data_IF_807545238943
#
_entry.id   IF_807545238943
#
_cell.length_a   1.000
_cell.length_b   1.000
_cell.length_c   1.000
_cell.angle_alpha   90.00
_cell.angle_beta   90.00
_cell.angle_gamma   90.00
#
_symmetry.space_group_name_H-M   'P 1'
#
loop_
_entity.id
_entity.type
_entity.pdbx_description
1 polymer ?
#
# COMPACT_ATOMS: atom_id res chain seq x y z
N UNK A 1 47.35 34.21 -2.02
CA UNK A 1 46.34 33.41 -2.27
C UNK A 1 45.29 34.14 -2.61
N UNK A 2 45.16 36.12 -3.07
CA UNK A 2 43.96 35.99 -3.95
C UNK A 2 43.98 35.86 -5.83
N UNK A 3 45.16 35.37 -5.77
CA UNK A 3 45.66 34.46 -7.14
C UNK A 3 45.22 33.51 -7.47
N UNK A 4 45.25 32.51 -6.09
CA UNK A 4 45.15 31.10 -6.53
C UNK A 4 43.63 30.76 -6.46
N UNK A 5 42.84 31.91 -5.57
CA UNK A 5 41.55 31.73 -5.56
C UNK A 5 40.61 32.24 -7.03
N UNK A 6 41.29 33.08 -7.75
CA UNK A 6 41.04 33.62 -9.18
C UNK A 6 41.48 32.48 -9.77
N UNK A 7 42.59 32.31 -10.22
CA UNK A 7 42.74 30.58 -10.73
C UNK A 7 42.32 29.61 -10.45
N UNK A 8 41.88 29.07 -8.84
CA UNK A 8 40.76 27.71 -8.96
C UNK A 8 39.18 28.54 -9.69
N UNK A 9 38.82 29.93 -9.59
CA UNK A 9 37.56 30.36 -10.01
C UNK A 9 37.75 30.35 -11.13
N UNK A 10 38.73 30.52 -11.90
CA UNK A 10 39.15 29.93 -13.19
C UNK A 10 38.79 28.53 -13.80
N UNK A 11 39.46 27.86 -13.11
CA UNK A 11 39.42 26.56 -13.49
C UNK A 11 38.09 25.90 -12.91
N UNK A 12 37.09 26.66 -11.75
CA UNK A 12 35.78 26.41 -11.53
C UNK A 12 34.64 26.47 -13.12
N UNK A 13 34.82 27.71 -13.40
CA UNK A 13 34.37 28.12 -14.54
C UNK A 13 34.47 27.57 -15.72
N UNK A 14 35.80 26.89 -15.97
CA UNK A 14 36.16 26.10 -17.35
C UNK A 14 36.11 24.40 -17.09
N UNK A 15 35.35 23.73 -15.64
CA UNK A 15 35.21 22.47 -15.47
C UNK A 15 33.62 22.54 -16.62
N UNK A 16 33.91 22.31 -17.75
CA UNK A 16 32.76 21.93 -18.97
C UNK A 16 31.64 20.80 -17.65
N UNK A 17 30.21 21.10 -18.28
CA UNK A 17 29.38 20.09 -17.42
C UNK A 17 29.60 18.69 -17.88
N UNK A 18 30.46 18.64 -18.71
CA UNK A 18 30.98 16.97 -19.37
C UNK A 18 31.98 16.30 -18.55
N UNK A 19 32.93 17.43 -17.66
CA UNK A 19 33.88 16.74 -17.12
C UNK A 19 33.42 16.63 -15.66
N UNK A 20 32.52 18.05 -15.03
CA UNK A 20 31.78 17.47 -13.52
C UNK A 20 31.53 16.08 -13.64
N UNK A 21 29.85 15.85 -15.08
CA UNK A 21 29.49 14.95 -15.13
C UNK A 21 30.27 13.03 -15.24
N UNK A 22 31.70 13.11 -15.75
CA UNK A 22 32.70 12.30 -15.67
C UNK A 22 33.04 11.99 -14.26
N UNK A 23 33.51 13.10 -13.72
CA UNK A 23 34.14 13.10 -12.61
C UNK A 23 33.03 12.18 -11.38
N UNK A 24 31.38 12.72 -11.47
CA UNK A 24 31.04 12.19 -10.79
C UNK A 24 30.20 10.51 -10.93
N UNK A 25 30.72 10.32 -12.01
CA UNK A 25 30.10 8.62 -12.82
C UNK A 25 31.91 8.01 -12.07
N UNK A 26 32.60 8.33 -12.31
CA UNK A 26 34.22 7.96 -11.86
C UNK A 26 34.12 7.84 -10.59
N UNK A 27 33.37 8.29 -9.82
CA UNK A 27 33.50 8.37 -8.63
C UNK A 27 32.44 7.04 -7.57
N UNK A 28 33.38 6.84 -6.27
CA UNK A 28 32.86 5.78 -5.51
C UNK A 28 31.07 6.14 -4.56
N UNK A 29 30.69 7.41 -5.36
CA UNK A 29 29.70 7.70 -4.69
C UNK A 29 28.39 6.82 -4.50
N UNK A 30 27.54 6.70 -3.93
CA UNK A 30 25.99 5.65 -4.22
C UNK A 30 25.10 6.98 -4.78
N UNK A 31 24.66 6.13 -5.74
CA UNK A 31 23.16 6.70 -6.69
C UNK A 31 23.03 8.25 -5.87
N UNK A 32 22.38 7.74 -4.95
CA UNK A 32 21.37 9.23 -4.25
C UNK A 32 22.38 10.11 -3.98
N UNK A 33 24.10 9.99 -3.23
CA UNK A 33 24.41 11.60 -3.47
C UNK A 33 24.67 11.62 -5.00
N UNK A 34 25.34 11.03 -5.48
CA UNK A 34 25.11 11.60 -6.81
C UNK A 34 24.37 12.30 -7.65
N UNK A 35 23.09 11.92 -7.46
CA UNK A 35 21.69 12.58 -7.57
C UNK A 35 21.64 13.89 -7.17
N UNK A 36 21.84 14.21 -6.02
CA UNK A 36 21.76 14.98 -4.87
C UNK A 36 22.70 16.33 -5.53
N UNK A 37 24.38 15.81 -5.63
CA UNK A 37 25.14 16.60 -6.04
C UNK A 37 25.25 16.99 -7.35
N UNK A 38 24.49 16.22 -8.08
CA UNK A 38 24.49 17.07 -9.39
C UNK A 38 23.18 17.79 -9.81
N UNK A 39 21.85 17.31 -8.63
CA UNK A 39 20.47 18.69 -8.69
C UNK A 39 21.32 20.10 -7.47
N UNK A 40 21.94 19.93 -7.11
CA UNK A 40 22.91 21.15 -6.27
C UNK A 40 23.55 21.73 -7.28
N UNK A 41 24.51 21.32 -8.02
CA UNK A 41 25.44 22.04 -9.14
C UNK A 41 24.17 22.57 -10.22
N UNK A 42 23.26 22.00 -10.92
CA UNK A 42 22.51 22.34 -11.50
C UNK A 42 21.90 23.49 -11.53
N UNK A 43 21.31 22.85 -9.86
CA UNK A 43 20.79 24.58 -8.90
C UNK A 43 21.03 25.78 -8.71
N UNK A 44 22.63 25.59 -9.01
CA UNK A 44 23.33 26.66 -8.72
C UNK A 44 23.91 27.21 -10.00
N UNK A 45 24.25 26.49 -11.06
CA UNK A 45 24.32 27.14 -12.36
C UNK A 45 22.68 28.02 -13.02
N UNK A 46 21.30 28.36 -12.49
CA UNK A 46 20.76 28.79 -12.21
C UNK A 46 20.11 30.29 -11.77
N UNK A 47 20.22 31.22 -12.07
CA UNK A 47 19.65 32.60 -11.42
C UNK A 47 18.67 32.51 -10.47
N UNK A 48 17.43 32.30 -11.36
CA UNK A 48 16.27 32.14 -11.46
C UNK A 48 15.56 31.26 -9.96
N UNK A 49 14.86 30.70 -9.05
CA UNK A 49 14.84 29.62 -8.78
C UNK A 49 13.39 28.48 -9.50
N UNK A 50 12.65 29.68 -9.64
CA UNK A 50 11.68 29.17 -10.80
C UNK A 50 11.90 28.82 -11.88
N UNK A 51 12.53 28.93 -12.55
CA UNK A 51 13.56 28.18 -13.86
C UNK A 51 13.80 26.99 -13.34
N UNK A 52 14.35 26.44 -12.29
CA UNK A 52 14.61 24.53 -11.51
C UNK A 52 14.01 23.93 -12.20
N UNK A 53 14.44 23.41 -13.41
CA UNK A 53 14.14 21.68 -13.68
C UNK A 53 14.70 20.43 -12.86
N UNK A 54 14.02 19.77 -12.19
CA UNK A 54 14.38 18.73 -11.36
C UNK A 54 14.76 17.45 -12.12
N UNK A 55 15.48 16.56 -11.80
CA UNK A 55 15.01 15.42 -12.34
C UNK A 55 13.77 14.27 -11.73
N UNK A 56 13.79 13.23 -12.71
CA UNK A 56 12.43 12.22 -11.79
C UNK A 56 13.20 11.63 -11.24
N UNK A 57 14.15 11.06 -11.03
CA UNK A 57 14.75 10.84 -9.88
C UNK A 57 14.80 11.21 -8.43
N UNK A 58 15.00 12.67 -8.36
CA UNK A 58 15.24 13.64 -7.79
C UNK A 58 14.26 14.09 -6.78
N UNK A 59 12.72 14.14 -7.98
CA UNK A 59 11.21 14.28 -7.91
C UNK A 59 10.77 13.34 -6.99
N UNK A 60 11.30 11.56 -7.10
CA UNK A 60 10.78 10.89 -6.36
C UNK A 60 11.25 10.65 -5.11
N UNK A 61 12.79 10.91 -4.95
CA UNK A 61 13.36 11.21 -3.22
C UNK A 61 13.04 12.13 -2.95
N UNK A 62 12.37 13.49 -3.43
CA UNK A 62 11.59 14.52 -2.61
C UNK A 62 10.03 14.05 -2.32
N UNK A 63 9.43 13.63 -3.09
CA UNK A 63 8.38 12.79 -2.77
C UNK A 63 8.37 11.78 -1.50
N UNK A 64 9.65 11.15 -1.85
CA UNK A 64 9.69 9.89 -0.42
C UNK A 64 10.06 11.15 0.76
N UNK A 65 10.59 11.82 0.73
CA UNK A 65 11.20 12.52 1.80
C UNK A 65 10.50 13.58 2.69
N UNK A 66 9.04 14.02 1.65
CA UNK A 66 8.50 14.77 2.47
C UNK A 66 7.71 13.49 2.82
N UNK A 67 6.85 12.42 2.32
CA UNK A 67 5.78 11.90 2.97
C UNK A 67 6.41 11.41 4.48
N UNK A 68 8.17 10.91 4.69
CA UNK A 68 8.57 10.47 5.89
C UNK A 68 8.24 11.40 6.84
N UNK A 69 8.97 13.12 6.30
CA UNK A 69 8.90 13.90 7.14
C UNK A 69 8.56 15.78 6.45
N UNK A 70 7.69 16.00 6.62
CA UNK A 70 7.00 17.47 5.98
C UNK A 70 7.84 18.42 6.38
N UNK A 71 7.54 18.57 8.02
CA UNK A 71 8.34 19.06 8.85
C UNK A 71 9.96 19.57 8.29
N UNK A 72 10.67 18.52 8.75
CA UNK A 72 12.25 18.30 8.14
C UNK A 72 12.08 18.75 6.69
N UNK A 73 11.49 18.89 5.78
CA UNK A 73 11.57 18.87 4.05
C UNK A 73 11.59 20.06 4.08
N UNK A 74 10.07 20.72 4.85
CA UNK A 74 9.90 22.38 4.57
C UNK A 74 10.80 23.15 5.12
N UNK A 75 11.77 22.80 6.11
CA UNK A 75 12.68 23.79 6.96
C UNK A 75 14.24 23.82 5.95
N UNK A 76 14.73 22.16 5.32
CA UNK A 76 15.64 22.31 4.27
C UNK A 76 15.18 23.45 3.57
N UNK A 77 13.96 23.43 3.09
CA UNK A 77 13.70 23.63 1.39
C UNK A 77 13.68 25.80 2.11
N UNK A 78 13.38 25.65 3.13
CA UNK A 78 13.07 27.34 3.77
C UNK A 78 14.66 27.91 4.04
N UNK A 79 15.12 27.38 4.34
CA UNK A 79 16.74 27.83 4.66
C UNK A 79 17.81 27.18 3.62
N UNK A 80 17.23 27.22 2.54
CA UNK A 80 18.06 26.74 1.01
C UNK A 80 19.16 25.83 0.95
N UNK A 81 19.06 24.95 2.08
CA UNK A 81 19.82 23.95 2.36
C UNK A 81 20.26 22.99 1.29
N UNK A 82 18.92 22.46 0.92
CA UNK A 82 18.77 21.43 -0.66
C UNK A 82 17.97 22.64 -1.88
N UNK A 83 18.25 22.07 -3.13
CA UNK A 83 17.20 22.13 -4.16
C UNK A 83 16.19 21.32 -4.09
N UNK A 84 15.37 21.42 -3.01
CA UNK A 84 13.92 20.72 -3.09
C UNK A 84 12.84 21.50 -3.72
N UNK A 85 12.02 20.60 -4.55
CA UNK A 85 10.92 21.39 -5.33
C UNK A 85 9.54 22.10 -4.23
N UNK A 86 9.47 23.11 -4.60
CA UNK A 86 8.30 23.16 -4.00
C UNK A 86 6.88 22.69 -3.62
N UNK A 87 6.04 22.74 -2.72
CA UNK A 87 5.35 21.95 -2.31
C UNK A 87 3.98 21.61 -3.64
N UNK A 88 3.11 22.65 -4.24
CA UNK A 88 2.86 22.55 -5.48
C UNK A 88 3.54 21.34 -6.48
N UNK A 89 4.75 21.65 -6.68
CA UNK A 89 5.47 20.83 -7.73
C UNK A 89 5.02 19.42 -6.91
N UNK A 90 5.35 19.56 -5.53
CA UNK A 90 5.43 17.57 -5.24
C UNK A 90 4.02 17.16 -5.50
N UNK A 91 2.88 18.05 -4.95
CA UNK A 91 1.18 17.87 -5.30
C UNK A 91 1.30 17.42 -6.33
N UNK A 92 1.78 17.95 -7.48
CA UNK A 92 1.12 18.23 -9.13
C UNK A 92 1.70 16.64 -9.32
N UNK A 93 2.70 16.40 -8.90
CA UNK A 93 3.16 14.88 -9.21
C UNK A 93 2.57 14.17 -9.04
N UNK A 94 1.90 13.91 -7.03
CA UNK A 94 1.04 13.31 -6.45
C UNK A 94 -0.24 12.73 -7.24
N UNK A 95 -0.56 14.27 -7.84
CA UNK A 95 -1.82 14.40 -8.86
C UNK A 95 -2.04 13.05 -10.03
N UNK A 96 -1.00 12.91 -10.63
CA UNK A 96 -0.87 11.99 -11.56
C UNK A 96 -0.92 10.54 -11.15
N UNK A 97 -1.12 10.42 -10.22
CA UNK A 97 -0.98 8.74 -9.57
C UNK A 97 -2.58 9.08 -8.98
N UNK A 98 -3.48 8.26 -10.05
CA UNK A 98 -4.85 8.14 -9.57
C UNK A 98 -5.37 6.86 -8.98
N UNK A 99 -5.56 6.68 -7.71
CA UNK A 99 -6.05 6.21 -6.87
C UNK A 99 -7.59 5.51 -6.79
N UNK A 100 -8.16 4.73 -7.10
CA UNK A 100 -9.61 4.92 -7.44
C UNK A 100 -9.87 3.36 -6.80
N UNK A 101 -10.96 3.73 -6.01
CA UNK A 101 -11.89 2.47 -5.01
C UNK A 101 -11.63 1.02 -6.27
N UNK A 102 -11.26 -0.04 -5.89
CA UNK A 102 -11.32 -1.41 -6.18
C UNK A 102 -9.76 -1.75 -6.94
N UNK A 103 -9.78 -2.92 -6.95
CA UNK A 103 -8.70 -3.04 -7.46
C UNK A 103 -7.95 -2.69 -8.85
N UNK A 104 -6.99 -1.78 -9.03
CA UNK A 104 -5.87 -1.61 -10.09
C UNK A 104 -5.00 -2.38 -10.53
N UNK A 105 -5.36 -2.48 -11.82
CA UNK A 105 -4.94 -3.40 -13.19
C UNK A 105 -3.43 -2.68 -12.81
N UNK A 106 -2.99 -1.09 -13.20
CA UNK A 106 -2.05 -0.50 -13.54
C UNK A 106 -0.70 -0.80 -12.33
N UNK A 107 -1.36 -1.01 -11.22
CA UNK A 107 -0.92 -0.90 -9.81
C UNK A 107 -0.68 -2.91 -9.95
N UNK A 108 -1.44 -3.50 -10.34
CA UNK A 108 -1.27 -5.20 -10.73
C UNK A 108 -0.14 -5.13 -11.36
N UNK A 109 -0.13 -4.65 -12.36
CA UNK A 109 0.98 -4.85 -13.57
C UNK A 109 2.54 -4.31 -12.70
N UNK A 110 2.85 -3.26 -12.33
CA UNK A 110 3.73 -2.89 -11.33
C UNK A 110 4.18 -3.99 -10.16
N UNK A 111 3.20 -4.44 -9.09
CA UNK A 111 3.15 -5.22 -8.52
C UNK A 111 3.91 -6.57 -8.66
N UNK A 112 3.08 -7.35 -10.56
CA UNK A 112 3.71 -8.28 -11.43
C UNK A 112 5.46 -8.49 -11.09
N UNK A 113 5.57 -6.79 -11.25
CA UNK A 113 7.57 -6.46 -11.55
C UNK A 113 8.27 -6.72 -10.05
N UNK A 114 7.36 -6.48 -9.36
CA UNK A 114 7.94 -6.71 -7.96
C UNK A 114 8.09 -8.06 -7.56
N UNK A 115 6.93 -8.88 -7.81
CA UNK A 115 6.72 -10.71 -7.38
C UNK A 115 7.66 -11.33 -8.23
N UNK A 116 8.23 -10.56 -9.59
CA UNK A 116 8.95 -11.52 -10.08
C UNK A 116 10.23 -11.67 -9.30
N UNK A 117 10.80 -10.73 -8.98
CA UNK A 117 12.31 -10.75 -8.24
C UNK A 117 12.01 -11.68 -7.35
N UNK A 118 11.10 -12.08 -6.44
CA UNK A 118 10.80 -12.53 -5.47
C UNK A 118 11.50 -14.20 -5.45
N UNK A 119 12.04 -14.77 -4.92
CA UNK A 119 12.29 -16.31 -4.46
C UNK A 119 10.99 -17.17 -4.66
N UNK A 120 10.44 -18.39 -5.13
CA UNK A 120 9.63 -18.98 -4.86
C UNK A 120 9.17 -18.78 -4.03
N UNK A 121 9.62 -19.16 -2.32
CA UNK A 121 9.14 -18.75 -0.61
C UNK A 121 8.62 -18.03 -0.57
N UNK A 122 9.40 -16.96 -1.09
CA UNK A 122 8.71 -15.27 -1.00
C UNK A 122 7.52 -15.15 -1.91
N UNK A 123 7.06 -16.19 -2.39
CA UNK A 123 6.00 -15.41 -3.23
C UNK A 123 4.67 -15.90 -2.55
N UNK A 124 5.01 -16.91 -1.50
CA UNK A 124 4.41 -17.24 -0.54
C UNK A 124 3.59 -16.81 0.44
N UNK A 125 2.63 -16.19 0.35
CA UNK A 125 1.47 -15.12 1.51
C UNK A 125 0.06 -15.25 1.74
N UNK A 126 -0.40 -14.62 2.57
CA UNK A 126 -1.55 -14.74 3.31
C UNK A 126 -2.46 -13.34 3.23
N UNK A 127 -3.34 -13.59 2.09
CA UNK A 127 -4.52 -12.41 1.89
C UNK A 127 -4.59 -12.12 3.32
N UNK A 128 -5.05 -10.71 3.82
CA UNK A 128 -5.16 -10.00 4.72
C UNK A 128 -6.45 -9.06 4.43
N UNK A 129 -7.49 -8.85 5.04
CA UNK A 129 -8.44 -7.59 4.93
C UNK A 129 -9.24 -7.40 6.57
N UNK A 130 -9.23 -5.45 6.39
CA UNK A 130 -10.23 -5.30 7.43
C UNK A 130 -10.78 -3.91 6.95
N UNK A 131 -11.95 -3.98 8.00
CA UNK A 131 -12.76 -2.54 7.58
C UNK A 131 -12.05 -1.34 9.11
N UNK A 132 -12.10 -0.54 7.82
CA UNK A 132 -11.76 1.06 8.30
C UNK A 132 -12.87 1.99 9.15
N UNK A 133 -13.01 2.54 10.25
CA UNK A 133 -14.23 3.45 10.24
C UNK A 133 -13.61 4.78 9.58
N UNK A 134 -14.92 5.40 8.74
CA UNK A 134 -14.47 6.52 8.13
C UNK A 134 -15.80 7.69 8.51
N UNK A 135 -14.55 8.78 8.26
CA UNK A 135 -15.92 10.22 8.73
C UNK A 135 -16.38 9.82 7.68
N UNK A 136 -18.11 10.64 7.72
CA UNK A 136 -18.72 11.03 6.46
C UNK A 136 -18.31 12.38 5.91
N UNK A 137 -17.77 12.10 4.41
CA UNK A 137 -18.09 13.50 3.75
C UNK A 137 -18.20 13.40 2.54
N UNK A 138 -18.42 13.93 2.05
CA UNK A 138 -18.84 14.31 0.33
C UNK A 138 -17.71 15.23 -0.30
N UNK A 139 -16.46 15.27 -0.84
CA UNK A 139 -16.00 16.07 -1.86
C UNK A 139 -15.87 16.35 -3.37
N UNK A 140 -15.63 17.38 -3.61
CA UNK A 140 -16.20 17.65 -4.89
C UNK A 140 -14.68 17.88 -5.58
N UNK A 141 -13.96 16.62 -7.11
CA UNK A 141 -13.18 17.42 -7.02
C UNK A 141 -13.61 17.98 -8.96
N UNK A 142 -13.29 19.06 -8.26
CA UNK A 142 -13.62 20.45 -9.78
C UNK A 142 -12.75 19.77 -10.98
N UNK A 143 -11.87 19.55 -10.33
CA UNK A 143 -10.51 19.19 -12.09
C UNK A 143 -11.06 17.75 -12.95
N UNK A 144 -11.93 16.98 -11.80
CA UNK A 144 -12.58 15.58 -12.83
C UNK A 144 -14.18 15.50 -13.05
N UNK A 145 -14.63 16.54 -12.27
CA UNK A 145 -16.28 16.68 -12.10
C UNK A 145 -16.77 15.44 -11.81
N UNK A 146 -15.76 14.96 -10.25
CA UNK A 146 -16.19 13.71 -9.67
C UNK A 146 -16.47 13.55 -8.42
N UNK A 147 -17.03 13.28 -7.55
CA UNK A 147 -17.93 13.01 -6.21
C UNK A 147 -17.29 12.17 -5.43
N UNK A 148 -16.26 12.36 -4.07
CA UNK A 148 -15.70 11.71 -3.74
C UNK A 148 -16.35 11.37 -2.38
N UNK A 149 -16.07 9.93 -1.35
CA UNK A 149 -16.79 9.72 -0.21
C UNK A 149 -18.42 8.98 0.18
N UNK A 150 -18.91 8.64 -1.43
CA UNK A 150 -19.62 7.58 -1.81
C UNK A 150 -19.12 6.62 -1.77
N UNK A 151 -20.29 5.80 -1.60
CA UNK A 151 -20.16 4.21 -1.74
C UNK A 151 -19.49 3.85 -3.07
N UNK A 152 -18.61 3.01 -2.73
CA UNK A 152 -17.48 2.50 -4.31
C UNK A 152 -16.69 1.02 -4.08
N UNK A 153 -17.99 0.48 -4.39
CA UNK A 153 -17.34 -0.98 -3.97
C UNK A 153 -16.49 -1.50 -5.53
N UNK A 154 -16.05 -1.03 -6.31
CA UNK A 154 -15.38 -0.96 -7.22
C UNK A 154 -15.74 -0.98 -8.63
N UNK A 155 -15.36 -1.34 -9.79
CA UNK A 155 -16.07 -0.80 -11.08
C UNK A 155 -17.27 -2.33 -11.80
N UNK A 156 -16.91 -3.67 -11.12
CA UNK A 156 -17.30 -5.05 -11.06
C UNK A 156 -18.68 -5.07 -10.71
N UNK A 157 -19.29 -3.89 -9.67
CA UNK A 157 -20.16 -3.58 -8.64
C UNK A 157 -21.31 -3.16 -9.53
N UNK A 158 -22.41 -3.50 -9.64
CA UNK A 158 -23.47 -2.27 -9.88
C UNK A 158 -23.96 -1.15 -9.25
N UNK A 159 -23.13 -0.09 -9.36
CA UNK A 159 -23.01 1.00 -8.62
C UNK A 159 -24.72 1.15 -8.99
N UNK A 160 -25.90 1.10 -8.08
CA UNK A 160 -27.18 1.69 -8.26
C UNK A 160 -27.12 3.11 -8.30
N UNK A 161 -27.00 3.44 -9.13
CA UNK A 161 -26.83 4.89 -9.83
C UNK A 161 -28.00 5.69 -9.21
N UNK A 162 -28.72 5.03 -8.24
CA UNK A 162 -29.56 5.88 -6.62
C UNK A 162 -28.75 6.13 -5.62
N UNK A 163 -27.81 5.00 -5.21
CA UNK A 163 -27.20 4.92 -3.71
C UNK A 163 -26.29 6.33 -3.38
N UNK A 164 -26.91 7.05 -3.52
CA UNK A 164 -26.22 8.77 -3.19
C UNK A 164 -25.65 8.48 -1.68
N UNK A 165 -25.12 6.66 -0.94
CA UNK A 165 -25.09 6.72 0.51
C UNK A 165 -23.41 6.97 0.59
N UNK A 166 -23.48 8.18 1.33
CA UNK A 166 -21.73 8.06 2.62
C UNK A 166 -21.10 7.48 2.67
N UNK A 167 -19.69 7.21 2.39
CA UNK A 167 -19.30 5.89 2.61
C UNK A 167 -18.96 6.10 4.28
N UNK A 168 -18.57 5.40 5.28
CA UNK A 168 -18.65 5.39 6.77
C UNK A 168 -17.59 3.98 7.40
N UNK A 169 -17.72 3.53 5.68
CA UNK A 169 -16.50 2.17 5.89
C UNK A 169 -15.27 2.28 5.11
N UNK A 170 -14.07 1.57 5.06
CA UNK A 170 -13.16 1.73 4.02
C UNK A 170 -13.05 0.06 4.35
N UNK A 171 -13.09 -1.03 3.41
CA UNK A 171 -12.64 -2.49 3.59
C UNK A 171 -11.24 -2.23 2.38
N UNK A 172 -10.01 -2.46 3.32
CA UNK A 172 -8.36 -2.77 2.90
C UNK A 172 -8.65 -3.90 2.42
N UNK A 173 -7.76 -4.47 1.69
CA UNK A 173 -6.97 -6.16 1.43
C UNK A 173 -5.50 -5.64 0.99
N UNK A 174 -4.88 -6.21 1.61
CA UNK A 174 -3.39 -6.19 2.11
C UNK A 174 -2.61 -7.75 1.72
N UNK A 175 -1.75 -7.81 0.73
CA UNK A 175 -0.74 -9.28 0.72
C UNK A 175 0.33 -9.47 1.40
N UNK A 176 0.58 -10.36 2.59
CA UNK A 176 1.57 -9.72 3.29
C UNK A 176 2.35 -11.75 2.79
N UNK A 177 3.50 -11.01 2.62
CA UNK A 177 4.90 -12.47 2.14
C UNK A 177 4.91 -13.06 3.34
N UNK A 178 5.07 -14.66 3.48
CA UNK A 178 5.12 -15.43 4.74
C UNK A 178 6.58 -15.21 5.10
N UNK A 179 7.62 -14.93 4.22
CA UNK A 179 8.97 -15.64 4.08
C UNK A 179 9.45 -14.26 3.70
N UNK A 180 9.36 -12.91 3.37
CA UNK A 180 10.15 -11.96 3.01
C UNK A 180 9.29 -10.65 4.00
N UNK A 181 9.65 -9.53 4.73
CA UNK A 181 9.33 -8.56 5.25
C UNK A 181 9.17 -7.43 4.44
N UNK A 182 7.83 -8.07 3.48
CA UNK A 182 6.77 -7.89 2.25
C UNK A 182 5.23 -7.72 2.37
N UNK A 183 4.53 -6.20 2.21
CA UNK A 183 3.62 -5.96 2.96
C UNK A 183 3.02 -4.95 1.93
N UNK A 184 1.84 -5.00 1.05
CA UNK A 184 0.90 -4.18 0.27
C UNK A 184 0.01 -4.49 0.49
N UNK A 185 -0.89 -2.96 0.41
CA UNK A 185 -2.35 -3.09 0.27
C UNK A 185 -2.39 -3.51 -1.29
N UNK A 186 -3.12 -3.71 -1.79
CA UNK A 186 -3.75 -4.43 -3.26
C UNK A 186 -5.09 -4.01 -3.49
N UNK A 187 -6.17 -3.31 -2.63
CA UNK A 187 -7.27 -2.94 -3.24
C UNK A 187 -8.16 -2.25 -1.88
N UNK A 188 -8.82 -1.05 -2.27
CA UNK A 188 -9.57 -0.75 -1.30
C UNK A 188 -10.37 -0.16 -1.79
N UNK A 189 -11.92 -0.40 -0.93
CA UNK A 189 -12.95 -0.29 -1.14
C UNK A 189 -13.81 0.69 -0.61
N UNK A 190 -14.97 1.30 -0.64
CA UNK A 190 -15.69 2.84 0.26
C UNK A 190 -16.94 1.98 0.24
N UNK A 191 -17.87 1.38 1.59
CA UNK A 191 -19.30 1.02 2.07
C UNK A 191 -19.65 1.96 2.68
N UNK A 192 -21.06 1.73 2.55
CA UNK A 192 -22.01 2.00 3.68
C UNK A 192 -22.61 1.27 5.03
N UNK A 193 -21.65 0.92 5.79
CA UNK A 193 -21.97 -0.17 6.68
C UNK A 193 -20.66 -1.37 6.42
N UNK A 194 -20.52 -2.56 6.64
CA UNK A 194 -20.03 -3.50 6.97
C UNK A 194 -20.68 -4.36 5.39
N UNK A 195 -19.92 -4.60 4.67
CA UNK A 195 -20.17 -5.35 3.26
C UNK A 195 -20.22 -6.56 3.74
N UNK A 196 -21.55 -6.75 2.69
CA UNK A 196 -22.37 -8.29 3.03
C UNK A 196 -21.57 -9.28 2.42
N UNK A 197 -21.61 -10.47 3.40
CA UNK A 197 -20.56 -11.57 3.03
C UNK A 197 -20.79 -12.30 2.28
N UNK A 198 -21.05 -12.47 1.15
CA UNK A 198 -21.74 -12.77 0.29
C UNK A 198 -20.55 -12.01 -1.22
N UNK A 199 -20.79 -10.60 -1.14
CA UNK A 199 -19.88 -9.50 -1.93
C UNK A 199 -18.26 -9.34 -1.32
N UNK A 200 -18.38 -9.61 0.02
CA UNK A 200 -17.58 -9.93 0.35
C UNK A 200 -16.34 -11.17 0.04
N UNK A 201 -17.14 -12.11 0.24
CA UNK A 201 -16.90 -13.52 -0.25
C UNK A 201 -16.37 -13.57 -2.39
N UNK A 202 -16.70 -12.84 -3.17
CA UNK A 202 -16.59 -12.71 -4.37
C UNK A 202 -15.94 -11.91 -4.45
N UNK A 203 -15.59 -10.45 -3.55
CA UNK A 203 -14.14 -9.81 -3.33
C UNK A 203 -12.51 -10.58 -3.30
N UNK A 204 -12.93 -11.52 -1.89
CA UNK A 204 -11.97 -12.05 -1.33
C UNK A 204 -11.48 -12.98 -3.06
N UNK A 205 -12.39 -14.06 -3.31
CA UNK A 205 -12.19 -14.87 -4.42
C UNK A 205 -11.31 -14.10 -5.64
N UNK A 206 -11.43 -12.70 -5.86
CA UNK A 206 -11.16 -11.91 -6.87
C UNK A 206 -9.54 -11.22 -6.70
N UNK A 207 -9.53 -11.03 -5.48
CA UNK A 207 -8.63 -10.61 -4.88
C UNK A 207 -7.18 -12.13 -5.17
N UNK A 208 -7.80 -13.12 -4.59
CA UNK A 208 -6.44 -14.59 -4.46
C UNK A 208 -6.57 -14.46 -6.04
N UNK A 209 -7.12 -14.77 -7.00
CA UNK A 209 -7.15 -14.56 -8.58
C UNK A 209 -6.09 -13.96 -9.45
N UNK A 210 -6.44 -12.26 -8.46
CA UNK A 210 -5.55 -11.52 -9.51
C UNK A 210 -3.99 -11.43 -8.67
N UNK A 211 -3.79 -11.93 -7.65
CA UNK A 211 -2.59 -12.24 -6.82
C UNK A 211 -1.96 -13.65 -8.07
N UNK A 212 -2.74 -14.21 -8.05
CA UNK A 212 -2.35 -15.39 -8.58
C UNK A 212 -1.84 -15.37 -10.05
N UNK A 213 -2.52 -14.51 -11.05
CA UNK A 213 -2.03 -14.46 -11.80
C UNK A 213 -0.90 -13.52 -12.21
N UNK A 214 -0.52 -12.77 -11.20
CA UNK A 214 0.83 -11.91 -11.03
C UNK A 214 1.72 -13.00 -11.05
N UNK A 215 1.44 -14.30 -10.06
CA UNK A 215 2.84 -14.79 -9.67
C UNK A 215 3.12 -15.27 -8.32
N UNK A 216 2.04 -14.69 -7.21
CA UNK A 216 2.20 -14.71 -6.11
C UNK A 216 1.32 -15.82 -5.34
N UNK A 217 1.87 -16.33 -4.59
CA UNK A 217 0.91 -17.85 -3.86
C UNK A 217 0.51 -17.26 -2.93
N UNK A 218 -0.77 -17.36 -2.74
CA UNK A 218 -2.06 -17.28 -1.53
C UNK A 218 -2.22 -18.39 -0.78
N UNK A 219 -1.56 -18.67 0.11
CA UNK A 219 -1.85 -19.88 0.90
C UNK A 219 -2.79 -20.04 1.74
N UNK A 220 -3.65 -18.52 2.17
CA UNK A 220 -4.60 -18.54 2.57
C UNK A 220 -5.23 -17.38 3.00
N UNK A 221 -6.13 -16.78 4.09
CA UNK A 221 -7.28 -15.62 4.78
C UNK A 221 -7.05 -15.66 5.98
N UNK A 222 -6.79 -14.13 6.22
CA UNK A 222 -6.84 -13.90 7.52
C UNK A 222 -7.85 -12.47 7.78
N UNK A 223 -9.20 -12.68 8.45
CA UNK A 223 -9.86 -12.11 8.78
C UNK A 223 -10.12 -11.88 10.41
N UNK A 224 -11.06 -10.99 10.77
CA UNK A 224 -11.62 -10.69 12.15
C UNK A 224 -12.89 -11.75 12.40
N UNK A 225 -13.55 -12.13 13.20
CA UNK A 225 -14.65 -12.45 13.77
C UNK A 225 -15.76 -11.99 13.50
N UNK A 226 -16.22 -10.85 12.96
CA UNK A 226 -17.29 -10.39 12.71
C UNK A 226 -18.34 -10.82 12.16
N UNK A 227 -19.72 -10.56 12.26
CA UNK A 227 -20.93 -11.53 11.84
C UNK A 227 -21.11 -11.66 10.35
N UNK A 228 -20.45 -10.47 9.02
CA UNK A 228 -20.30 -10.41 8.07
C UNK A 228 -18.55 -11.38 7.66
N UNK A 229 -17.74 -11.03 8.37
CA UNK A 229 -16.93 -11.78 7.86
C UNK A 229 -17.20 -13.60 8.21
N UNK A 230 -18.08 -14.16 9.36
CA UNK A 230 -18.08 -15.23 9.37
C UNK A 230 -19.21 -15.96 8.19
N UNK A 231 -20.17 -14.78 7.63
CA UNK A 231 -20.88 -15.36 6.70
C UNK A 231 -20.12 -15.61 5.55
N UNK A 232 -18.83 -14.69 5.02
CA UNK A 232 -18.04 -14.99 4.25
C UNK A 232 -17.75 -16.07 4.30
N UNK A 233 -17.76 -16.73 5.59
CA UNK A 233 -16.52 -18.08 5.80
C UNK A 233 -17.98 -19.22 5.25
N UNK A 234 -18.96 -19.04 5.71
CA UNK A 234 -19.78 -20.01 4.98
C UNK A 234 -20.01 -20.04 3.86
N UNK A 235 -20.29 -19.02 3.28
CA UNK A 235 -20.70 -18.81 1.80
C UNK A 235 -19.00 -19.49 1.09
N UNK A 236 -18.15 -19.38 1.55
CA UNK A 236 -16.59 -19.72 0.79
C UNK A 236 -16.57 -21.79 1.36
N UNK A 237 -18.00 -22.21 1.92
CA UNK A 237 -17.68 -23.51 2.16
C UNK A 237 -16.90 -23.87 3.59
N UNK A 238 -16.66 -22.98 4.60
CA UNK A 238 -15.61 -22.84 6.08
C UNK A 238 -16.36 -23.36 6.72
N UNK A 239 -16.59 -24.07 7.73
CA UNK A 239 -17.35 -24.79 8.63
C UNK A 239 -16.42 -24.90 9.87
N UNK A 240 -16.85 -24.47 11.19
CA UNK A 240 -15.92 -24.11 12.66
C UNK A 240 -17.01 -25.26 13.44
N UNK A 241 -17.91 -26.01 12.63
CA UNK A 241 -19.10 -26.85 13.69
C UNK A 241 -17.96 -27.89 14.37
N UNK A 242 -18.14 -28.63 15.35
CA UNK A 242 -17.02 -29.70 15.99
C UNK A 242 -16.91 -30.77 15.46
N UNK A 243 -18.02 -31.18 14.74
CA UNK A 243 -18.15 -32.77 13.86
C UNK A 243 -17.70 -32.30 12.71
N UNK A 244 -17.70 -31.42 11.82
CA UNK A 244 -17.05 -31.30 11.04
C UNK A 244 -16.06 -29.64 10.54
N UNK A 245 -15.17 -30.02 11.14
CA UNK A 245 -14.23 -28.72 10.72
C UNK A 245 -13.35 -28.72 9.37
N UNK A 246 -14.05 -27.95 8.86
CA UNK A 246 -13.52 -27.79 7.67
C UNK A 246 -12.86 -26.25 7.52
N UNK A 247 -11.56 -26.12 7.61
CA UNK A 247 -10.85 -24.39 7.64
C UNK A 247 -10.27 -23.97 6.34
N UNK A 248 -10.17 -25.08 4.75
CA UNK A 248 -9.85 -24.98 3.92
C UNK A 248 -10.64 -25.26 2.57
N UNK A 249 -10.62 -24.43 1.55
CA UNK A 249 -10.66 -24.90 0.33
C UNK A 249 -10.20 -25.47 -0.63
N UNK A 250 -10.39 -26.05 -1.19
CA UNK A 250 -9.31 -26.58 -2.68
C UNK A 250 -8.98 -25.06 -3.49
N UNK A 251 -8.20 -24.25 -3.34
CA UNK A 251 -7.53 -23.63 -4.65
C UNK A 251 -8.24 -23.07 -5.70
N UNK A 252 -8.64 -22.08 -5.83
CA UNK A 252 -9.81 -21.46 -7.03
C UNK A 252 -9.07 -21.39 -8.24
N UNK A 253 -7.51 -21.65 -8.18
CA UNK A 253 -6.49 -21.47 -9.08
C UNK A 253 -5.53 -22.41 -9.11
N UNK A 254 -5.62 -23.30 -8.33
CA UNK A 254 -4.57 -24.59 -8.23
C UNK A 254 -5.55 -25.42 -7.65
N UNK A 255 -5.98 -26.47 -8.03
CA UNK A 255 -6.89 -28.07 -7.96
C UNK A 255 -5.53 -28.52 -6.70
N UNK A 256 -4.19 -28.72 -6.88
CA UNK A 256 -3.42 -29.18 -6.07
C UNK A 256 -3.63 -28.10 -4.71
N UNK A 257 -3.53 -27.00 -4.65
CA UNK A 257 -3.08 -26.37 -3.56
C UNK A 257 -4.57 -26.31 -2.42
N UNK A 258 -4.23 -26.16 -1.05
CA UNK A 258 -5.28 -25.35 0.02
C UNK A 258 -5.18 -24.16 0.03
N UNK A 259 -6.55 -23.65 0.21
CA UNK A 259 -6.49 -21.94 0.63
C UNK A 259 -6.98 -21.93 2.19
N UNK A 260 -6.67 -21.97 2.85
CA UNK A 260 -6.41 -22.12 4.63
C UNK A 260 -7.18 -20.86 5.12
N UNK A 261 -8.02 -20.46 6.11
CA UNK A 261 -8.77 -19.51 6.72
C UNK A 261 -8.54 -19.46 8.21
N UNK A 262 -8.42 -18.36 8.42
CA UNK A 262 -7.59 -18.13 9.90
C UNK A 262 -7.92 -16.65 10.29
N UNK A 263 -8.57 -16.79 11.43
CA UNK A 263 -8.87 -15.83 12.26
C UNK A 263 -8.03 -15.00 12.94
N UNK A 264 -7.96 -13.41 12.97
CA UNK A 264 -7.05 -12.74 14.16
C UNK A 264 -6.80 -13.37 15.36
N UNK A 265 -5.96 -14.07 15.75
CA UNK A 265 -5.60 -14.44 17.04
C UNK A 265 -5.76 -13.41 17.81
N UNK A 266 -5.14 -12.45 18.19
CA UNK A 266 -5.47 -11.01 19.03
C UNK A 266 -6.60 -10.54 19.25
N UNK A 267 -7.95 -10.73 17.91
CA UNK A 267 -9.13 -10.67 18.28
C UNK A 267 -9.74 -11.70 18.91
N UNK A 268 -9.29 -12.81 19.11
CA UNK A 268 -9.74 -14.02 19.88
C UNK A 268 -9.51 -14.20 20.94
N UNK A 269 -8.40 -13.77 21.41
CA UNK A 269 -7.83 -13.37 22.75
C UNK A 269 -8.51 -12.36 23.25
N UNK A 270 -8.45 -11.28 22.96
CA UNK A 270 -9.75 -10.32 23.33
C UNK A 270 -11.40 -10.60 23.77
N UNK A 271 -11.83 -11.11 22.46
CA UNK A 271 -12.57 -11.64 23.32
C UNK A 271 -12.89 -12.46 24.59
N UNK A 272 -11.83 -13.73 24.08
CA UNK A 272 -11.92 -14.83 25.49
C UNK A 272 -11.58 -14.13 27.07
N UNK A 273 -10.74 -12.70 27.09
CA UNK A 273 -10.61 -11.73 28.26
C UNK A 273 -11.65 -10.85 28.40
N UNK A 274 -12.14 -10.54 27.57
CA UNK A 274 -13.76 -9.82 27.68
C UNK A 274 -14.99 -10.77 28.39
N UNK A 275 -14.87 -11.68 27.71
CA UNK A 275 -16.10 -12.97 28.72
C UNK A 275 -15.63 -13.77 29.61
N UNK A 276 -14.22 -13.82 30.02
CA UNK A 276 -13.97 -13.80 31.36
C UNK A 276 -13.90 -12.82 32.71
N UNK A 277 -13.42 -11.76 31.71
CA UNK A 277 -13.94 -10.48 32.56
C UNK A 277 -15.37 -10.42 33.29
N UNK A 278 -16.43 -10.02 32.10
CA UNK A 278 -17.43 -9.72 32.14
C UNK A 278 -18.65 -10.68 32.84
N UNK A 279 -18.13 -12.16 32.30
CA UNK A 279 -19.30 -13.44 32.54
C UNK A 279 -18.47 -14.06 33.61
N UNK A 280 -16.84 -14.37 34.26
CA UNK A 280 -15.87 -14.54 34.73
C UNK A 280 -15.71 -16.34 34.53
N UNK A 281 -16.91 -16.91 33.65
CA UNK A 281 -16.99 -18.14 32.94
C UNK A 281 -16.45 -18.29 31.74
N UNK A 282 -15.73 -18.95 31.18
CA UNK A 282 -15.55 -19.41 29.74
C UNK A 282 -16.70 -20.76 29.69
N UNK A 283 -17.77 -20.64 28.75
CA UNK A 283 -18.44 -22.03 28.23
C UNK A 283 -17.28 -22.62 27.39
N UNK A 284 -16.62 -23.72 27.84
CA UNK A 284 -15.88 -24.77 27.46
C UNK A 284 -17.08 -25.84 27.24
N UNK A 285 -17.99 -26.03 25.73
CA UNK A 285 -18.63 -26.84 25.80
C UNK A 285 -17.23 -28.35 25.37
N UNK A 286 -16.94 -28.90 26.38
CA UNK A 286 -16.05 -30.35 26.15
C UNK A 286 -16.83 -31.46 26.03
N UNK A 287 -16.95 -32.10 24.64
CA UNK A 287 -16.64 -33.30 24.54
C UNK A 287 -15.30 -34.21 24.25
N UNK A 288 -15.24 -35.46 25.63
CA UNK A 288 -13.89 -35.90 25.70
C UNK A 288 -12.67 -35.63 24.26
N UNK A 289 -11.41 -35.51 24.65
CA UNK A 289 -10.57 -35.79 23.66
C UNK A 289 -9.67 -34.93 22.86
N UNK A 290 -8.81 -33.76 23.58
CA UNK A 290 -7.79 -33.26 22.72
C UNK A 290 -7.72 -31.89 21.91
N UNK A 291 -6.87 -31.30 23.08
CA UNK A 291 -6.48 -29.58 22.61
C UNK A 291 -5.56 -29.78 21.40
N UNK A 292 -5.64 -28.63 20.48
CA UNK A 292 -4.84 -28.10 19.60
C UNK A 292 -5.43 -26.98 19.55
N UNK A 293 -4.27 -25.60 19.55
CA UNK A 293 -4.82 -24.70 19.06
C UNK A 293 -4.74 -24.28 18.00
#
# INVERSE_FOLDING_TARGET
LCKKLGDLQEQMGNIETKTFESILQNSNFNDSTKTIINEIYKSSNISNSKNRRYSENWILLCILFRIRSPSAYEFLRTQQILPLPCFRTVRRYFSQVKSECGFDEKFFQLLKKKISILTNEQKHGMLLFDEIMLRESIHVNSSTLTYSGLENLGKDYPQDQNTSLKANHGLVFMFQSLSANFCQPIGVFASKGTVSGIVLAQLVIKAVSLLEIIGAKVDGIVSDGAQTNRKMWTELGITGDKCQVQNYVIHPMDDTRKLYMFSDAPHLIKCIRNRLHDKKVLRVIYFEKTILF
#
